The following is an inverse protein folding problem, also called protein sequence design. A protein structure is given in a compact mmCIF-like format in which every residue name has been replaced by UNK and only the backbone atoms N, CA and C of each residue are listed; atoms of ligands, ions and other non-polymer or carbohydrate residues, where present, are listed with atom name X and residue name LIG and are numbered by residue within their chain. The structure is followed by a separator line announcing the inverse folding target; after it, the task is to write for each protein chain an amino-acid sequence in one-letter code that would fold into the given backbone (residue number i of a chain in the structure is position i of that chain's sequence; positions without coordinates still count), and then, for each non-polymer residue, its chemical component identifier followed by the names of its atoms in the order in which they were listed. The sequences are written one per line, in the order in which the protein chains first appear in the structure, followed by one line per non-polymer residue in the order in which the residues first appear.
data_IF_203682692438
#
_entry.id   IF_203682692438
#
_cell.length_a   1.000
_cell.length_b   1.000
_cell.length_c   1.000
_cell.angle_alpha   90.00
_cell.angle_beta   90.00
_cell.angle_gamma   90.00
#
_symmetry.space_group_name_H-M   'P 1'
#
loop_
_entity.id
_entity.type
_entity.pdbx_description
1 polymer ?
#
# COMPACT_ATOMS: atom_id res chain seq x y z
N UNK A 1 -22.00 -3.11 -24.07
CA UNK A 1 -20.98 -4.29 -24.01
C UNK A 1 -20.01 -3.64 -23.57
N UNK A 2 -19.14 -3.99 -22.60
CA UNK A 2 -18.41 -3.34 -21.87
C UNK A 2 -17.05 -2.96 -21.99
N UNK A 3 -17.03 -1.04 -22.29
CA UNK A 3 -16.17 -0.42 -21.90
C UNK A 3 -15.19 -0.89 -20.65
N UNK A 4 -14.15 -1.32 -20.27
CA UNK A 4 -13.25 -1.31 -19.22
C UNK A 4 -12.91 -0.34 -18.37
N UNK A 5 -13.48 0.34 -17.49
CA UNK A 5 -13.26 1.27 -16.40
C UNK A 5 -12.08 0.82 -15.77
N UNK A 6 -10.86 0.38 -16.52
CA UNK A 6 -9.82 0.39 -15.48
C UNK A 6 -8.85 1.30 -15.38
N UNK A 7 -8.85 2.52 -14.88
CA UNK A 7 -7.30 3.49 -14.75
C UNK A 7 -6.23 2.25 -14.48
N UNK A 8 -5.54 2.44 -15.66
CA UNK A 8 -4.27 1.45 -15.25
C UNK A 8 -3.32 2.58 -15.76
N UNK A 9 -3.26 3.26 -15.21
CA UNK A 9 -1.62 3.69 -15.47
C UNK A 9 -1.98 4.93 -14.52
N UNK A 10 -0.97 4.64 -13.33
CA UNK A 10 -0.13 6.01 -12.41
C UNK A 10 0.82 4.99 -12.19
N UNK A 11 2.37 5.25 -12.34
CA UNK A 11 3.27 5.07 -11.55
C UNK A 11 2.96 5.46 -9.73
N UNK A 12 2.15 4.87 -9.15
CA UNK A 12 1.32 5.55 -7.98
C UNK A 12 2.54 5.21 -7.16
N UNK A 13 3.91 5.36 -6.63
CA UNK A 13 3.92 5.35 -5.20
C UNK A 13 2.94 5.66 -4.32
N UNK A 14 2.53 4.26 -3.55
CA UNK A 14 1.42 4.68 -2.03
C UNK A 14 1.63 5.64 -1.49
N UNK A 15 0.89 6.40 -1.43
CA UNK A 15 1.22 7.85 -0.67
C UNK A 15 1.22 7.88 0.84
N UNK A 16 2.48 7.95 1.31
CA UNK A 16 2.62 7.79 2.85
C UNK A 16 1.10 8.39 3.75
N UNK A 17 0.47 9.32 3.09
CA UNK A 17 -0.35 10.35 4.01
C UNK A 17 -1.54 9.32 3.76
N UNK A 18 -1.62 8.22 2.97
CA UNK A 18 -2.68 7.56 2.21
C UNK A 18 -2.33 6.56 3.58
N UNK A 19 -1.45 5.67 4.21
CA UNK A 19 -1.33 5.28 4.95
C UNK A 19 -1.36 5.61 6.66
N UNK A 20 -0.88 6.70 6.78
CA UNK A 20 -1.52 7.70 7.59
C UNK A 20 -2.74 8.05 8.44
N UNK A 21 -3.69 8.09 7.21
CA UNK A 21 -5.18 8.31 7.01
C UNK A 21 -5.77 7.15 7.11
N UNK A 22 -5.46 5.76 6.91
CA UNK A 22 -5.34 4.60 7.15
C UNK A 22 -5.64 4.41 8.65
N UNK A 23 -4.59 4.66 9.32
CA UNK A 23 -4.31 4.34 10.94
C UNK A 23 -5.41 4.93 11.73
N UNK A 24 -5.59 6.67 11.13
CA UNK A 24 -6.45 7.47 11.48
C UNK A 24 -8.01 6.61 11.65
N UNK A 25 -8.40 6.34 10.40
CA UNK A 25 -9.59 5.61 10.58
C UNK A 25 -9.74 4.06 11.23
N UNK A 26 -8.69 3.56 10.78
CA UNK A 26 -8.56 2.27 11.81
C UNK A 26 -9.16 2.64 13.98
N UNK A 27 -8.06 3.76 14.07
CA UNK A 27 -8.26 4.04 15.71
C UNK A 27 -9.52 4.75 16.48
N UNK A 28 -9.91 5.03 14.83
CA UNK A 28 -11.36 5.81 15.44
C UNK A 28 -12.62 4.83 15.02
N UNK A 29 -12.40 3.51 14.08
CA UNK A 29 -13.54 1.69 14.35
C UNK A 29 -13.31 1.33 15.29
N UNK A 30 -11.31 1.56 16.07
CA UNK A 30 -11.97 0.67 17.30
C UNK A 30 -12.39 1.16 18.39
N UNK A 31 -12.56 2.81 18.44
CA UNK A 31 -12.87 3.80 19.56
C UNK A 31 -14.64 3.50 19.25
N UNK A 32 -15.21 3.40 17.58
CA UNK A 32 -16.88 3.01 17.01
C UNK A 32 -17.27 1.63 17.71
N UNK A 33 -16.44 0.96 17.54
CA UNK A 33 -16.56 -0.27 17.99
C UNK A 33 -16.82 -0.59 19.83
N UNK A 34 -15.87 0.14 20.45
CA UNK A 34 -15.97 0.23 21.75
C UNK A 34 -17.18 0.89 22.38
N UNK A 35 -17.52 2.12 22.15
CA UNK A 35 -19.34 2.36 22.16
C UNK A 35 -20.00 1.96 21.67
N UNK A 36 -20.09 0.90 20.55
CA UNK A 36 -21.01 0.29 19.85
C UNK A 36 -21.66 -1.08 20.99
N UNK A 37 -20.14 -1.48 21.66
CA UNK A 37 -20.45 -2.70 22.84
C UNK A 37 -20.68 -2.33 23.86
N UNK A 38 -20.79 -0.94 24.26
CA UNK A 38 -21.15 -0.76 25.50
C UNK A 38 -22.62 -0.24 25.40
N UNK A 39 -23.05 0.02 24.51
CA UNK A 39 -24.53 0.72 23.97
C UNK A 39 -25.56 -0.51 23.43
N UNK A 40 -24.73 -2.01 23.40
CA UNK A 40 -25.53 -3.40 22.48
C UNK A 40 -25.73 -2.95 21.59
N UNK A 41 -24.97 -2.02 20.12
CA UNK A 41 -24.92 -1.97 19.14
C UNK A 41 -25.18 -3.29 18.81
N UNK A 42 -25.07 -4.57 18.54
CA UNK A 42 -24.40 -5.48 18.07
C UNK A 42 -24.56 -5.34 16.46
N UNK A 43 -25.44 -5.10 15.65
CA UNK A 43 -25.63 -5.21 14.16
C UNK A 43 -24.33 -4.39 14.03
N UNK A 44 -24.37 -2.93 14.47
CA UNK A 44 -23.44 -1.78 14.23
C UNK A 44 -21.88 -2.41 14.18
N UNK A 45 -21.75 -3.04 15.52
CA UNK A 45 -20.47 -3.62 16.10
C UNK A 45 -20.09 -4.61 14.49
N UNK A 46 -20.77 -5.29 14.06
CA UNK A 46 -20.79 -6.41 13.15
C UNK A 46 -19.74 -5.49 11.83
N UNK A 47 -20.92 -4.75 11.30
CA UNK A 47 -20.50 -3.61 10.26
C UNK A 47 -19.13 -2.93 10.64
N UNK A 48 -19.21 -2.62 12.24
CA UNK A 48 -18.01 -1.77 12.33
C UNK A 48 -16.49 -2.85 12.48
N UNK A 49 -16.81 -4.01 12.89
CA UNK A 49 -15.48 -5.01 12.90
C UNK A 49 -15.35 -5.58 11.23
N UNK A 50 -15.98 -5.79 10.39
CA UNK A 50 -15.72 -6.07 9.06
C UNK A 50 -15.35 -4.68 8.35
N UNK A 51 -15.49 -3.39 8.56
CA UNK A 51 -14.42 -2.14 8.31
C UNK A 51 -13.41 -2.03 8.73
N UNK A 52 -13.27 -2.48 10.07
CA UNK A 52 -11.56 -2.68 11.14
C UNK A 52 -10.97 -3.21 10.27
N UNK A 53 -11.02 -4.36 9.80
CA UNK A 53 -10.41 -5.99 9.21
C UNK A 53 -9.91 -5.26 7.66
N UNK A 54 -11.00 -4.88 6.83
CA UNK A 54 -10.63 -4.05 6.08
C UNK A 54 -9.53 -3.04 5.76
N UNK A 55 -9.57 -2.47 7.16
CA UNK A 55 -8.37 -0.91 7.23
C UNK A 55 -7.30 -1.52 7.25
N UNK A 56 -6.90 -2.53 8.35
CA UNK A 56 -5.99 -3.20 8.53
C UNK A 56 -4.88 -4.44 7.47
N UNK A 57 -6.26 -4.43 6.30
CA UNK A 57 -6.10 -5.49 5.12
C UNK A 57 -4.79 -4.36 4.46
N UNK A 58 -5.83 -2.90 4.24
CA UNK A 58 -4.99 -2.21 3.71
C UNK A 58 -3.85 -1.72 3.83
N UNK A 59 -3.92 -1.49 5.23
CA UNK A 59 -2.26 -1.12 6.20
C UNK A 59 -1.49 -1.80 5.63
N UNK A 60 -1.64 -3.08 6.22
CA UNK A 60 -0.77 -4.20 6.07
C UNK A 60 -0.22 -4.40 4.02
N UNK A 61 -0.98 -4.52 3.04
CA UNK A 61 -0.41 -4.21 1.70
C UNK A 61 -0.05 -2.89 1.57
N UNK A 62 0.18 -2.06 2.15
CA UNK A 62 0.86 -1.00 2.03
C UNK A 62 1.89 -1.06 2.20
N UNK A 63 2.49 -1.41 3.33
CA UNK A 63 3.69 -1.87 4.25
C UNK A 63 3.86 -2.87 3.76
N UNK A 64 3.61 -4.10 2.90
CA UNK A 64 4.25 -4.62 2.30
C UNK A 64 4.54 -4.39 0.74
N UNK A 65 3.92 -3.36 0.40
CA UNK A 65 4.84 -2.50 -0.87
C UNK A 65 5.87 -2.33 -0.79
N UNK A 66 5.74 -1.23 0.55
CA UNK A 66 6.48 -0.36 0.92
C UNK A 66 8.44 -1.26 1.20
N UNK A 67 8.10 -2.43 2.20
CA UNK A 67 9.06 -3.29 2.48
C UNK A 67 9.73 -4.10 0.91
N UNK A 68 9.12 -4.57 0.34
CA UNK A 68 9.36 -4.96 -1.38
C UNK A 68 9.85 -4.03 -1.99
N UNK A 69 9.62 -3.02 -1.92
CA UNK A 69 10.37 -1.21 -3.18
C UNK A 69 12.15 -1.08 -2.61
N UNK A 70 12.00 -1.05 -0.94
CA UNK A 70 13.25 -0.94 -0.60
C UNK A 70 14.31 -2.32 -0.74
N UNK A 71 13.95 -3.27 -0.65
CA UNK A 71 14.60 -4.62 -1.39
C UNK A 71 15.06 -4.37 -2.38
N UNK A 72 13.94 -4.22 -3.61
CA UNK A 72 14.87 -3.92 -5.08
C UNK A 72 15.09 -2.51 -5.80
N UNK A 73 15.52 -1.69 -4.74
CA UNK A 73 16.91 -1.09 -5.09
C UNK A 73 18.26 -0.98 -5.27
N UNK A 74 18.67 -2.36 -5.04
CA UNK A 74 19.82 -2.53 -5.33
C UNK A 74 20.18 -2.43 -6.75
N UNK A 75 20.01 -1.84 -7.26
CA UNK A 75 20.70 -1.83 -8.63
C UNK A 75 21.74 -1.84 -8.95
N UNK A 76 22.71 -2.84 -8.93
CA UNK A 76 24.08 -2.76 -9.61
C UNK A 76 24.17 -2.82 -10.56
N UNK A 77 23.44 -1.70 -11.41
CA UNK A 77 23.41 -1.68 -13.23
C UNK A 77 25.03 -0.80 -13.39
N UNK A 78 25.57 -1.26 -13.84
CA UNK A 78 26.57 -0.48 -14.54
C UNK A 78 25.92 0.62 -14.98
N UNK A 79 26.44 2.07 -15.39
CA UNK A 79 25.85 3.69 -15.72
C UNK A 79 26.15 2.92 -17.67
N UNK A 80 25.59 3.33 -18.58
CA UNK A 80 25.82 3.53 -19.21
C UNK A 80 27.72 3.64 -20.30
N UNK A 81 28.04 4.52 -19.72
CA UNK A 81 29.17 4.96 -19.97
C UNK A 81 30.44 3.23 -19.46
N UNK A 82 30.18 2.40 -18.48
CA UNK A 82 30.60 1.11 -18.27
C UNK A 82 30.06 0.60 -19.26
N UNK A 83 29.48 0.40 -20.10
CA UNK A 83 29.22 -0.69 -21.13
C UNK A 83 29.74 -0.49 -22.47
N UNK A 84 30.11 0.87 -22.97
CA UNK A 84 30.90 1.46 -24.20
C UNK A 84 32.30 1.28 -23.95
N UNK A 85 33.14 1.12 -22.54
CA UNK A 85 34.09 0.47 -22.22
C UNK A 85 34.66 -0.72 -22.97
N UNK A 86 33.85 -1.82 -23.15
CA UNK A 86 33.97 -2.57 -23.24
C UNK A 86 34.83 -3.36 -25.12
N UNK A 87 34.39 -2.60 -25.66
CA UNK A 87 34.08 -2.34 -27.41
C UNK A 87 35.80 -1.91 -27.78
N UNK A 88 36.43 -1.08 -26.82
CA UNK A 88 37.77 -0.59 -27.44
C UNK A 88 39.04 -0.91 -26.74
N UNK A 89 39.49 -2.37 -27.44
CA UNK A 89 40.87 -3.41 -26.69
C UNK A 89 40.98 -3.77 -27.91
N UNK A 90 41.28 -4.08 -29.17
CA UNK A 90 41.89 -4.05 -29.88
C UNK A 90 43.67 -4.30 -29.89
N UNK A 91 44.18 -5.15 -29.94
CA UNK A 91 45.06 -5.10 -31.56
C UNK A 91 44.89 -6.32 -31.90
#
# INVERSE_FOLDING_TARGET
MAADTGVRCSLLRPDPAQRTRLADIRDNLIARIAEAESEGWLSEVEGLRVSLAGAEEKIAQLDAHQERRSLRVFLGVPSFDQIGARTGGEP
#
